data_IF_891302502903
#
_entry.id   IF_891302502903
#
_cell.length_a   1.000
_cell.length_b   1.000
_cell.length_c   1.000
_cell.angle_alpha   90.00
_cell.angle_beta   90.00
_cell.angle_gamma   90.00
#
_symmetry.space_group_name_H-M   'P 1'
#
loop_
_entity.id
_entity.type
_entity.pdbx_description
1 polymer ?
#
# COMPACT_ATOMS: atom_id res chain seq x y z
N UNK A 1 85.13 -3.76 3.54
CA UNK A 1 84.06 -2.72 4.16
C UNK A 1 82.98 -3.04 3.54
N UNK A 2 81.87 -3.94 3.91
CA UNK A 2 80.77 -3.74 3.16
C UNK A 2 79.62 -3.10 4.39
N UNK A 3 78.63 -2.34 3.31
CA UNK A 3 77.48 -2.05 4.53
C UNK A 3 76.27 -2.49 3.76
N UNK A 4 75.95 -2.70 5.26
CA UNK A 4 74.41 -3.96 5.11
C UNK A 4 73.73 -2.86 5.35
N UNK A 5 72.98 -2.73 4.51
CA UNK A 5 71.55 -1.95 4.13
C UNK A 5 70.40 -2.70 4.76
N UNK A 6 69.85 -2.22 6.06
CA UNK A 6 68.89 -3.26 6.49
C UNK A 6 67.28 -2.29 6.39
N UNK A 7 67.14 -3.10 5.01
CA UNK A 7 65.37 -2.27 4.30
C UNK A 7 64.41 -2.53 5.93
N UNK A 8 64.09 -1.59 6.55
CA UNK A 8 62.44 -1.77 7.57
C UNK A 8 61.62 -1.88 6.87
N UNK A 9 60.63 -3.13 6.41
CA UNK A 9 59.35 -2.54 6.03
C UNK A 9 58.24 -2.79 6.61
N UNK A 10 57.69 -2.06 6.51
CA UNK A 10 56.40 -1.46 7.70
C UNK A 10 55.46 -1.88 6.95
N UNK A 11 55.11 -3.02 7.69
CA UNK A 11 53.57 -3.72 7.38
C UNK A 11 52.47 -2.39 8.09
N UNK A 12 51.86 -1.64 7.21
CA UNK A 12 50.97 -1.27 7.63
C UNK A 12 49.34 -2.36 7.59
N UNK A 13 49.22 -2.44 8.43
CA UNK A 13 47.83 -3.54 9.12
C UNK A 13 46.86 -2.55 9.33
N UNK A 14 45.98 -2.39 7.59
CA UNK A 14 44.97 -1.07 7.62
C UNK A 14 43.88 -2.66 8.05
N UNK A 15 43.59 -2.08 8.94
CA UNK A 15 41.97 -2.28 10.01
C UNK A 15 41.02 -1.83 9.48
N UNK A 16 40.47 -2.56 7.81
CA UNK A 16 39.29 -1.80 7.15
C UNK A 16 37.99 -2.31 8.01
N UNK A 17 37.94 -1.12 9.22
CA UNK A 17 36.69 -1.83 9.87
C UNK A 17 35.27 -1.83 8.25
N UNK A 18 34.77 -3.23 8.12
CA UNK A 18 33.57 -3.59 7.14
C UNK A 18 32.58 -3.27 8.04
N UNK A 19 31.91 -2.21 7.61
CA UNK A 19 30.54 -2.28 8.88
C UNK A 19 29.84 -3.05 7.72
N UNK A 20 29.92 -4.28 8.30
CA UNK A 20 28.60 -5.06 7.97
C UNK A 20 27.61 -4.62 8.52
N UNK A 21 26.77 -4.09 7.69
CA UNK A 21 25.77 -3.78 7.94
C UNK A 21 24.65 -4.80 8.06
N UNK A 22 24.50 -5.58 8.99
CA UNK A 22 23.76 -6.65 10.24
C UNK A 22 22.23 -5.88 9.59
N UNK A 23 21.93 -6.42 8.66
CA UNK A 23 20.90 -6.30 7.85
C UNK A 23 19.83 -7.03 9.36
N UNK A 24 19.04 -6.60 9.85
CA UNK A 24 18.43 -7.09 11.04
C UNK A 24 17.47 -8.19 10.06
N UNK A 25 17.44 -9.51 10.98
CA UNK A 25 16.70 -10.81 10.23
C UNK A 25 15.59 -10.21 10.08
N UNK A 26 14.73 -10.65 9.22
CA UNK A 26 13.64 -10.27 9.33
C UNK A 26 12.60 -9.96 10.02
N UNK A 27 12.54 -9.11 10.73
CA UNK A 27 11.32 -8.46 12.27
C UNK A 27 9.98 -9.24 11.51
N UNK A 28 9.76 -9.47 10.57
CA UNK A 28 8.60 -9.85 10.25
C UNK A 28 7.89 -10.99 9.88
N UNK A 29 6.89 -11.49 10.91
CA UNK A 29 6.48 -12.74 11.08
C UNK A 29 5.98 -13.16 9.59
N UNK A 30 5.95 -13.86 8.78
CA UNK A 30 5.52 -14.36 7.75
C UNK A 30 4.31 -14.57 7.36
N UNK A 31 2.70 -13.70 7.26
CA UNK A 31 1.63 -14.18 7.74
C UNK A 31 1.28 -15.04 6.50
N UNK A 32 0.88 -16.36 6.81
CA UNK A 32 0.44 -17.38 5.89
C UNK A 32 -0.89 -16.42 5.05
N UNK A 33 -0.71 -16.25 4.60
CA UNK A 33 -2.70 -16.66 3.57
C UNK A 33 -3.47 -17.54 4.39
N UNK A 34 -4.48 -17.11 4.88
CA UNK A 34 -5.54 -18.53 5.34
C UNK A 34 -5.78 -19.13 3.99
N UNK A 35 -6.07 -20.55 4.22
CA UNK A 35 -5.94 -20.98 3.01
C UNK A 35 -7.22 -20.60 2.20
N UNK A 36 -7.16 -20.76 0.71
CA UNK A 36 -8.04 -19.72 -0.29
C UNK A 36 -9.94 -20.69 -0.01
N UNK A 37 -10.04 -19.17 0.64
CA UNK A 37 -11.70 -19.31 1.16
C UNK A 37 -11.95 -18.93 -0.63
N UNK A 38 -12.94 -19.57 -0.89
CA UNK A 38 -13.51 -19.52 -2.92
C UNK A 38 -14.10 -18.29 -3.03
N UNK A 39 -13.90 -17.59 -4.08
CA UNK A 39 -14.19 -16.54 -4.66
C UNK A 39 -15.45 -15.91 -3.99
N UNK A 40 -15.36 -14.46 -3.60
CA UNK A 40 -16.30 -14.04 -2.56
C UNK A 40 -17.54 -13.19 -4.12
N UNK A 41 -17.87 -13.85 -5.08
CA UNK A 41 -17.92 -13.27 -6.29
C UNK A 41 -19.54 -13.39 -6.11
N UNK A 42 -19.78 -14.47 -5.20
CA UNK A 42 -21.50 -15.16 -5.31
C UNK A 42 -22.51 -14.43 -3.92
N UNK A 43 -21.43 -13.60 -3.02
CA UNK A 43 -22.07 -13.42 -1.85
C UNK A 43 -22.22 -11.39 -1.69
N UNK A 44 -21.64 -11.08 -2.61
CA UNK A 44 -22.15 -9.34 -2.78
C UNK A 44 -23.10 -9.24 -3.95
N UNK A 45 -23.73 -8.37 -4.08
CA UNK A 45 -24.13 -7.43 -5.23
C UNK A 45 -23.04 -6.95 -6.03
N UNK A 46 -22.26 -5.87 -5.21
CA UNK A 46 -20.97 -5.22 -6.36
C UNK A 46 -20.10 -4.75 -4.82
N UNK A 47 -19.07 -4.17 -5.31
CA UNK A 47 -17.81 -4.10 -4.40
C UNK A 47 -18.19 -2.85 -2.84
N UNK A 48 -19.36 -2.32 -3.04
CA UNK A 48 -19.16 -1.29 -2.10
C UNK A 48 -19.91 -2.05 -0.84
N UNK A 49 -21.02 -3.23 -1.33
CA UNK A 49 -21.89 -4.05 -0.27
C UNK A 49 -20.61 -4.86 0.02
N UNK A 50 -19.59 -5.52 -0.62
CA UNK A 50 -18.30 -6.11 -0.14
C UNK A 50 -17.72 -5.18 0.76
N UNK A 51 -17.23 -4.22 0.57
CA UNK A 51 -16.48 -3.09 1.80
C UNK A 51 -17.60 -2.57 3.06
N UNK A 52 -18.84 -2.94 2.73
CA UNK A 52 -19.60 -2.35 3.93
C UNK A 52 -20.09 -3.62 4.80
N UNK A 53 -19.65 -4.50 4.15
CA UNK A 53 -20.26 -6.17 4.76
C UNK A 53 -19.84 -6.20 6.21
N UNK A 54 -19.22 -5.61 6.50
CA UNK A 54 -18.64 -5.59 8.23
C UNK A 54 -18.07 -4.07 8.69
N UNK A 55 -17.86 -3.72 10.13
CA UNK A 55 -18.20 -2.54 10.44
C UNK A 55 -17.31 -1.88 11.72
N UNK A 56 -15.63 -2.44 11.14
CA UNK A 56 -14.95 -3.01 12.15
C UNK A 56 -14.21 -1.19 12.44
N UNK A 57 -14.63 -0.19 11.68
CA UNK A 57 -14.37 1.37 12.09
C UNK A 57 -15.86 2.00 12.49
N UNK A 58 -16.01 1.09 13.20
CA UNK A 58 -17.86 1.79 14.11
C UNK A 58 -17.14 2.81 14.66
N UNK A 59 -16.03 2.96 15.30
CA UNK A 59 -15.56 4.26 16.49
C UNK A 59 -15.12 4.86 16.02
N UNK A 60 -15.37 6.18 16.00
CA UNK A 60 -14.27 7.66 15.43
C UNK A 60 -13.80 7.96 16.25
N UNK A 61 -12.74 8.04 16.92
CA UNK A 61 -11.88 8.71 18.06
C UNK A 61 -11.93 10.41 18.02
N UNK A 62 -12.06 11.07 16.81
CA UNK A 62 -12.07 11.95 16.73
C UNK A 62 -12.82 12.74 15.50
N UNK A 63 -14.36 12.79 16.13
CA UNK A 63 -15.71 13.25 15.40
C UNK A 63 -15.58 14.31 14.66
N UNK A 64 -15.34 15.53 15.05
CA UNK A 64 -14.93 16.73 15.08
C UNK A 64 -14.19 16.99 13.66
N UNK A 65 -12.55 15.97 13.54
CA UNK A 65 -11.75 16.17 12.80
C UNK A 65 -12.22 15.39 11.53
N UNK A 66 -13.42 14.53 11.81
CA UNK A 66 -13.82 13.44 10.81
C UNK A 66 -14.75 14.17 10.11
N UNK A 67 -15.70 15.10 10.78
CA UNK A 67 -16.70 16.30 9.90
C UNK A 67 -16.26 17.23 8.82
N UNK A 68 -14.90 18.13 9.71
CA UNK A 68 -14.26 18.73 9.04
C UNK A 68 -13.85 17.70 7.52
N UNK A 69 -13.35 16.74 7.56
CA UNK A 69 -12.73 16.13 6.25
C UNK A 69 -14.15 16.03 5.67
N UNK A 70 -15.01 15.16 5.65
CA UNK A 70 -16.17 14.84 5.28
C UNK A 70 -16.60 16.37 4.65
N UNK A 71 -16.96 17.34 5.07
CA UNK A 71 -17.64 18.68 4.68
C UNK A 71 -16.30 19.35 3.43
N UNK A 72 -15.01 18.79 3.77
CA UNK A 72 -14.06 19.27 2.29
C UNK A 72 -13.95 18.09 1.16
N UNK A 73 -14.48 17.11 1.59
CA UNK A 73 -14.38 15.72 0.35
C UNK A 73 -15.67 16.17 -0.24
N UNK A 74 -16.84 16.55 0.44
CA UNK A 74 -17.85 16.75 -0.13
C UNK A 74 -18.29 18.41 -0.90
N UNK A 75 -17.12 19.37 -0.56
CA UNK A 75 -17.58 20.24 -0.75
C UNK A 75 -17.06 20.45 -2.68
N UNK A 76 -16.52 19.67 -3.28
CA UNK A 76 -16.74 19.37 -4.83
C UNK A 76 -17.36 17.89 -4.85
N UNK A 77 -18.62 17.77 -5.18
CA UNK A 77 -19.25 16.02 -5.03
C UNK A 77 -18.69 15.72 -6.22
N UNK A 78 -18.44 16.23 -7.62
CA UNK A 78 -17.80 16.23 -8.64
C UNK A 78 -16.36 15.48 -8.86
N UNK A 79 -15.52 16.17 -8.11
CA UNK A 79 -14.35 15.51 -8.02
C UNK A 79 -14.27 14.65 -6.65
N UNK A 80 -15.16 14.48 -6.19
CA UNK A 80 -15.16 13.21 -4.99
C UNK A 80 -15.66 11.89 -6.04
N UNK A 81 -16.80 11.78 -7.06
CA UNK A 81 -17.05 11.27 -7.72
C UNK A 81 -15.96 10.87 -8.41
N UNK A 82 -14.87 11.67 -9.11
CA UNK A 82 -13.65 11.21 -9.88
C UNK A 82 -12.72 10.53 -9.25
N UNK A 83 -12.98 10.93 -7.85
CA UNK A 83 -11.73 10.32 -6.85
C UNK A 83 -12.09 8.94 -6.96
N UNK A 84 -13.35 8.72 -6.60
CA UNK A 84 -13.68 7.29 -5.98
C UNK A 84 -13.75 6.33 -7.40
N UNK A 85 -14.20 6.83 -8.68
CA UNK A 85 -14.21 6.10 -9.87
C UNK A 85 -12.68 5.74 -10.17
N UNK A 86 -11.48 6.27 -9.65
CA UNK A 86 -10.37 5.91 -9.79
C UNK A 86 -9.81 3.92 -9.38
N UNK A 87 -10.59 3.76 -8.28
CA UNK A 87 -10.33 2.36 -7.93
C UNK A 87 -11.23 1.62 -8.70
N UNK A 88 -12.01 1.70 -9.92
CA UNK A 88 -12.73 1.20 -10.35
C UNK A 88 -12.06 -0.63 -11.13
N UNK A 89 -10.61 -0.37 -11.63
CA UNK A 89 -9.84 -1.45 -11.80
C UNK A 89 -8.81 -2.31 -10.71
N UNK A 90 -8.81 -1.93 -9.64
CA UNK A 90 -8.53 -2.28 -8.49
C UNK A 90 -9.14 -2.62 -7.14
N UNK A 91 -10.17 -2.40 -7.16
CA UNK A 91 -10.63 -3.00 -5.96
C UNK A 91 -10.97 -4.19 -5.86
N UNK A 92 -11.66 -4.98 -6.85
CA UNK A 92 -11.45 -6.03 -6.82
C UNK A 92 -10.20 -7.11 -5.91
N UNK A 93 -9.04 -6.93 -6.85
CA UNK A 93 -8.15 -7.87 -6.07
C UNK A 93 -7.54 -7.07 -4.88
N UNK A 94 -7.82 -5.99 -4.35
CA UNK A 94 -7.50 -5.45 -3.45
C UNK A 94 -8.93 -6.38 -2.20
N UNK A 95 -9.92 -6.20 -2.21
CA UNK A 95 -10.81 -7.29 -1.51
C UNK A 95 -9.96 -8.74 -1.22
N UNK A 96 -10.07 -9.57 -2.54
CA UNK A 96 -9.39 -10.92 -2.63
C UNK A 96 -8.42 -11.08 -1.93
N UNK A 97 -7.53 -9.65 -1.75
CA UNK A 97 -6.15 -10.06 -1.26
C UNK A 97 -6.36 -9.83 0.26
N UNK A 98 -7.31 -8.62 0.41
CA UNK A 98 -7.57 -8.62 1.66
C UNK A 98 -8.51 -9.84 3.04
N UNK A 99 -9.04 -10.71 1.87
CA UNK A 99 -9.81 -11.74 2.14
C UNK A 99 -8.75 -12.97 2.94
N UNK A 100 -7.94 -13.12 1.58
CA UNK A 100 -7.12 -13.93 2.05
C UNK A 100 -6.49 -13.81 3.27
N UNK A 101 -6.00 -12.92 4.28
CA UNK A 101 -5.59 -12.35 5.02
C UNK A 101 -6.49 -12.31 6.46
N UNK A 102 -7.70 -12.04 5.68
CA UNK A 102 -9.05 -12.03 6.76
C UNK A 102 -9.01 -10.47 7.81
N UNK A 103 -8.69 -9.63 6.55
CA UNK A 103 -8.72 -8.72 7.38
C UNK A 103 -10.09 -7.98 6.82
N UNK A 104 -10.25 -6.60 7.21
CA UNK A 104 -11.22 -5.65 7.11
C UNK A 104 -11.08 -5.15 5.86
N UNK A 105 -12.45 -5.43 5.44
CA UNK A 105 -12.75 -5.10 3.61
C UNK A 105 -12.30 -4.18 3.56
N UNK A 106 -12.43 -2.66 4.71
CA UNK A 106 -12.82 -1.15 4.60
C UNK A 106 -10.85 -0.82 4.30
N UNK A 107 -10.22 -1.68 4.70
CA UNK A 107 -8.79 -1.28 3.92
C UNK A 107 -8.85 -0.91 2.72
N UNK A 108 -9.54 -1.30 2.08
CA UNK A 108 -9.34 -0.88 0.58
C UNK A 108 -9.57 0.12 0.04
N UNK A 109 -10.00 1.30 1.36
CA UNK A 109 -10.06 3.01 0.75
C UNK A 109 -8.88 3.21 1.44
N UNK A 110 -8.04 2.95 1.59
CA UNK A 110 -6.75 3.27 1.91
C UNK A 110 -5.93 3.69 0.71
N UNK A 111 -6.11 3.15 -0.12
CA UNK A 111 -5.31 4.05 -1.82
C UNK A 111 -6.13 5.38 -1.68
N UNK A 112 -7.37 5.14 -1.28
CA UNK A 112 -7.75 6.79 -1.81
C UNK A 112 -7.29 7.64 -0.98
N UNK A 113 -6.83 7.44 0.13
CA UNK A 113 -6.09 8.73 1.13
C UNK A 113 -4.51 8.88 0.91
N UNK A 114 -4.00 7.41 0.47
CA UNK A 114 -2.29 7.62 -0.03
C UNK A 114 -2.54 8.34 -1.35
N UNK A 115 -2.97 7.78 -2.51
CA UNK A 115 -2.59 8.33 -3.59
C UNK A 115 -4.03 8.63 -4.71
N UNK A 116 -5.40 8.71 -4.06
CA UNK A 116 -6.47 8.46 -4.99
C UNK A 116 -6.14 7.78 -6.05
N UNK A 117 -6.26 6.08 -5.58
CA UNK A 117 -5.88 4.97 -6.40
C UNK A 117 -5.07 5.51 -7.54
N UNK A 118 -3.60 6.69 -7.93
CA UNK A 118 -2.91 6.50 -8.76
C UNK A 118 -1.40 5.87 -8.73
N UNK A 119 -1.65 4.93 -9.41
CA UNK A 119 -0.32 3.75 -9.87
C UNK A 119 0.59 4.68 -10.09
N UNK A 120 0.84 5.64 -10.22
CA UNK A 120 1.99 6.61 -10.79
C UNK A 120 2.44 7.69 -9.74
N UNK A 121 1.82 7.68 -8.88
CA UNK A 121 2.14 8.42 -7.70
C UNK A 121 3.24 8.90 -6.90
N UNK A 122 4.01 9.09 -6.86
CA UNK A 122 5.22 9.50 -5.81
C UNK A 122 4.89 10.85 -4.69
N UNK A 123 5.66 10.66 -3.40
CA UNK A 123 5.86 11.26 -2.43
C UNK A 123 6.87 12.25 -2.50
N UNK A 124 6.99 13.17 -1.93
CA UNK A 124 8.68 14.13 -1.80
C UNK A 124 9.44 13.10 -1.03
N UNK A 125 9.10 12.62 -0.31
CA UNK A 125 9.77 11.29 1.01
C UNK A 125 10.06 10.17 0.72
N UNK A 126 9.43 10.05 -1.27
CA UNK A 126 9.99 8.75 -1.95
C UNK A 126 8.90 7.51 -1.68
N UNK A 127 7.62 8.15 -1.29
CA UNK A 127 6.64 6.75 -1.11
C UNK A 127 6.09 6.83 -2.79
N UNK A 128 5.56 5.66 -3.14
CA UNK A 128 5.27 5.05 -4.24
C UNK A 128 4.20 4.18 -4.19
N UNK A 129 3.21 4.79 -5.23
CA UNK A 129 2.29 4.01 -5.72
C UNK A 129 1.04 3.96 -5.31
N UNK A 130 0.33 3.31 -5.59
CA UNK A 130 -1.71 2.95 -4.88
C UNK A 130 -1.40 3.16 -3.53
N UNK A 131 -0.20 2.78 -3.03
CA UNK A 131 -0.26 2.15 -1.16
C UNK A 131 0.76 2.99 -1.19
N UNK A 132 1.06 3.84 -1.46
CA UNK A 132 2.64 5.04 -1.11
C UNK A 132 3.42 4.44 -0.04
N UNK A 133 4.08 2.78 -0.95
CA UNK A 133 4.77 2.01 -0.20
C UNK A 133 6.73 2.79 -0.34
N UNK A 134 7.05 2.98 0.83
CA UNK A 134 8.51 2.88 0.94
C UNK A 134 9.48 2.43 0.60
N UNK A 135 10.35 2.72 0.00
CA UNK A 135 11.59 1.74 -0.53
C UNK A 135 12.03 0.73 0.49
N UNK A 136 12.07 0.99 1.59
CA UNK A 136 12.63 0.05 2.77
C UNK A 136 11.31 -1.20 2.98
N UNK A 137 9.75 -0.48 2.79
CA UNK A 137 8.71 -1.41 2.78
C UNK A 137 8.72 -2.03 1.48
N UNK A 138 8.79 -1.22 0.48
CA UNK A 138 8.70 -2.11 -0.12
C UNK A 138 10.03 -3.77 -0.93
N UNK A 139 11.36 -3.75 -0.73
CA UNK A 139 12.20 -4.58 -0.90
C UNK A 139 12.12 -5.53 0.57
N UNK A 140 11.26 -4.98 1.92
CA UNK A 140 11.10 -6.30 2.74
C UNK A 140 9.79 -7.26 2.06
N UNK A 141 9.03 -6.61 1.25
CA UNK A 141 7.63 -7.26 0.83
C UNK A 141 8.17 -7.66 -0.45
N UNK A 142 9.34 -8.10 -0.72
CA UNK A 142 9.76 -8.76 -1.98
C UNK A 142 9.75 -7.99 -3.72
N UNK A 143 9.17 -6.42 -3.41
CA UNK A 143 9.10 -5.56 -4.70
C UNK A 143 10.17 -5.16 -5.30
N UNK A 144 10.48 -5.73 -6.66
CA UNK A 144 11.73 -5.57 -7.45
C UNK A 144 11.62 -4.28 -7.71
N UNK A 145 13.04 -3.37 -7.44
CA UNK A 145 13.26 -1.95 -8.33
C UNK A 145 14.30 -2.08 -8.98
N UNK A 146 14.44 -1.93 -10.22
CA UNK A 146 15.73 -2.46 -11.50
C UNK A 146 15.58 -0.80 -12.72
N UNK A 147 16.34 -1.11 -13.41
CA UNK A 147 15.83 -0.44 -15.06
C UNK A 147 14.73 -0.23 -15.75
N UNK A 148 14.07 -1.91 -15.07
CA UNK A 148 12.73 -2.00 -16.17
C UNK A 148 11.40 -1.51 -15.20
N UNK A 149 12.04 -2.03 -14.24
CA UNK A 149 10.56 -2.42 -13.35
C UNK A 149 10.83 -1.16 -12.15
N UNK A 150 9.72 -0.74 -11.45
CA UNK A 150 9.51 -0.16 -9.66
C UNK A 150 8.14 -0.66 -9.53
N UNK A 151 8.12 -2.06 -9.20
CA UNK A 151 7.23 -2.75 -8.62
C UNK A 151 6.60 -1.94 -7.64
N UNK A 152 6.29 -1.21 -6.92
CA UNK A 152 5.93 -0.63 -6.05
C UNK A 152 4.95 0.02 -6.74
N UNK A 153 5.07 0.71 -7.89
CA UNK A 153 4.02 1.20 -8.84
C UNK A 153 3.25 0.36 -9.62
N UNK A 154 3.42 -1.12 -9.64
CA UNK A 154 2.23 -2.22 -10.04
C UNK A 154 1.29 -2.30 -8.82
N UNK A 155 0.29 -2.12 -9.63
CA UNK A 155 -0.98 -2.26 -9.13
C UNK A 155 -1.36 -3.29 -7.89
N UNK A 156 -1.21 -4.64 -8.99
CA UNK A 156 -1.07 -6.16 -8.33
C UNK A 156 -0.18 -6.24 -7.36
N UNK A 157 0.99 -6.24 -8.05
CA UNK A 157 2.16 -6.89 -6.91
C UNK A 157 2.13 -6.07 -5.70
N UNK A 158 2.22 -4.38 -5.59
CA UNK A 158 1.98 -3.49 -4.79
C UNK A 158 0.77 -3.59 -3.67
N UNK A 159 0.16 -4.39 -4.08
CA UNK A 159 -1.23 -4.66 -3.52
C UNK A 159 -1.10 -5.75 -2.50
N UNK A 160 -0.64 -6.63 -2.82
CA UNK A 160 -0.11 -8.13 -2.05
C UNK A 160 1.44 -7.64 -1.22
N UNK A 161 2.13 -6.96 -0.96
CA UNK A 161 3.17 -6.08 -0.64
C UNK A 161 2.25 -5.44 0.61
N UNK A 162 1.49 -4.14 0.26
CA UNK A 162 0.80 -3.88 1.49
C UNK A 162 0.17 -4.31 1.97
N UNK A 163 -1.00 -5.68 1.92
CA UNK A 163 -1.70 -5.78 2.25
C UNK A 163 -0.91 -7.31 3.58
N UNK A 164 0.25 -8.19 3.07
CA UNK A 164 1.15 -8.52 3.84
C UNK A 164 1.51 -7.80 4.99
N UNK A 165 2.07 -6.10 4.23
CA UNK A 165 2.36 -5.69 5.40
C UNK A 165 0.92 -5.23 6.22
N UNK A 166 0.00 -4.45 5.93
CA UNK A 166 -1.01 -3.95 6.99
C UNK A 166 -1.46 -5.48 7.64
N UNK A 167 -1.58 -6.69 7.18
CA UNK A 167 -2.01 -7.88 8.45
C UNK A 167 -0.80 -8.00 8.90
N UNK A 168 0.64 -7.87 8.99
CA UNK A 168 1.49 -8.04 10.30
C UNK A 168 1.49 -6.80 11.15
N UNK A 169 1.07 -5.64 10.95
CA UNK A 169 0.44 -4.30 11.38
C UNK A 169 -0.61 -4.86 12.44
N UNK A 170 -1.75 -5.22 12.03
CA UNK A 170 -2.72 -5.67 12.41
C UNK A 170 -2.75 -6.68 13.76
N UNK A 171 -1.96 -7.59 13.19
CA UNK A 171 -1.91 -8.96 14.13
C UNK A 171 -0.63 -8.41 15.20
N UNK A 172 -0.07 -7.38 14.95
CA UNK A 172 1.09 -6.63 16.03
C UNK A 172 0.63 -5.43 16.59
N UNK A 173 -0.78 -5.22 16.67
CA UNK A 173 -1.85 -4.11 16.73
C UNK A 173 -3.20 -4.82 17.79
N UNK A 174 -2.43 -5.95 17.95
CA UNK A 174 -4.11 -6.50 18.86
C UNK A 174 -4.93 -6.58 18.12
N UNK A 175 -5.12 -6.40 16.55
CA UNK A 175 -6.52 -6.44 15.39
C UNK A 175 -7.11 -5.22 15.79
N UNK A 176 -6.40 -4.29 16.25
CA UNK A 176 -6.94 -2.54 16.75
C UNK A 176 -6.94 -2.02 15.26
N UNK A 177 -7.97 -1.56 14.68
CA UNK A 177 -8.28 -1.13 13.09
C UNK A 177 -7.48 0.30 13.29
N UNK A 178 -7.14 1.09 14.48
CA UNK A 178 -7.53 2.58 14.64
C UNK A 178 -5.72 2.14 14.65
N UNK A 179 -5.09 2.03 15.62
CA UNK A 179 -3.89 1.44 15.57
C UNK A 179 -3.23 1.01 14.38
N UNK A 180 -4.02 0.17 13.67
CA UNK A 180 -3.30 -0.13 12.43
C UNK A 180 -2.99 0.82 11.59
N UNK A 181 -3.71 1.71 11.72
CA UNK A 181 -3.99 2.74 9.95
C UNK A 181 -2.57 3.90 10.84
N UNK A 182 -2.69 4.15 12.33
CA UNK A 182 -1.64 5.27 12.70
C UNK A 182 -0.60 4.28 12.28
N UNK A 183 -0.23 2.80 12.80
CA UNK A 183 1.15 2.34 12.02
C UNK A 183 1.46 1.97 10.41
N UNK A 184 0.84 2.35 10.20
CA UNK A 184 0.36 2.18 8.52
C UNK A 184 1.73 3.72 8.02
N UNK A 185 0.84 4.62 8.60
CA UNK A 185 1.50 5.93 8.10
C UNK A 185 2.92 6.30 8.98
N UNK A 186 2.67 6.26 10.30
CA UNK A 186 3.28 6.60 10.85
C UNK A 186 4.77 5.85 11.47
N UNK A 187 4.78 4.48 11.00
CA UNK A 187 5.68 3.58 11.15
C UNK A 187 5.16 2.71 12.73
N UNK A 188 5.32 1.46 12.72
CA UNK A 188 5.50 0.37 13.69
C UNK A 188 6.68 1.05 14.77
N UNK A 189 7.25 0.74 15.10
CA UNK A 189 8.59 0.97 15.47
C UNK A 189 8.19 2.55 16.47
N UNK A 190 7.57 3.26 15.77
CA UNK A 190 7.11 4.75 16.33
C UNK A 190 6.37 4.56 17.29
N UNK A 191 4.86 3.93 16.82
CA UNK A 191 3.84 4.01 17.50
C UNK A 191 4.07 3.01 18.62
N UNK A 192 4.79 1.78 18.45
CA UNK A 192 5.06 0.82 19.78
C UNK A 192 6.38 1.89 20.84
N UNK A 193 7.28 2.40 20.42
CA UNK A 193 7.55 3.36 21.89
C UNK A 193 6.38 4.15 22.63
N UNK A 194 5.51 4.97 21.52
CA UNK A 194 4.58 5.68 22.54
C UNK A 194 3.75 4.18 23.09
N UNK A 195 3.25 3.50 22.81
CA UNK A 195 2.50 2.53 23.74
C UNK A 195 3.00 2.29 24.65
N UNK A 196 4.08 1.60 24.55
CA UNK A 196 5.50 1.81 25.77
C UNK A 196 4.97 2.45 26.72
N UNK A 197 5.53 3.35 26.48
CA UNK A 197 5.70 5.13 27.34
C UNK A 197 4.10 5.57 28.03
N UNK A 198 3.25 5.24 27.42
CA UNK A 198 1.64 5.76 27.83
C UNK A 198 1.34 4.37 29.06
N UNK A 199 1.73 3.38 28.81
CA UNK A 199 1.91 1.72 29.59
C UNK A 199 2.20 2.33 30.78
N UNK A 200 3.66 2.71 30.81
CA UNK A 200 4.16 2.98 32.32
C UNK A 200 3.73 4.15 32.84
N UNK A 201 2.78 5.19 32.37
CA UNK A 201 2.16 5.84 32.86
C UNK A 201 0.93 5.71 33.10
N UNK A 202 0.15 4.09 32.99
CA UNK A 202 -0.91 3.62 33.10
C UNK A 202 -1.88 4.56 31.95
N UNK A 203 -1.49 4.74 30.60
CA UNK A 203 -2.50 5.21 30.14
C UNK A 203 -2.99 4.38 28.88
N UNK A 204 -3.93 4.01 28.46
CA UNK A 204 -4.48 3.56 27.55
C UNK A 204 -3.74 4.62 26.11
N UNK A 205 -3.64 3.45 25.19
CA UNK A 205 -3.22 3.91 23.78
C UNK A 205 -3.74 4.46 22.76
N UNK A 206 -4.97 5.56 23.17
CA UNK A 206 -5.68 6.25 22.11
C UNK A 206 -5.11 7.41 21.10
N UNK A 207 -5.42 7.86 20.10
CA UNK A 207 -5.19 8.55 19.52
C UNK A 207 -4.90 10.42 20.16
N UNK A 208 -6.09 10.22 21.02
CA UNK A 208 -5.30 11.91 21.84
C UNK A 208 -3.79 11.70 22.76
N UNK A 209 -3.90 10.35 23.54
CA UNK A 209 -2.72 10.03 24.15
C UNK A 209 -1.38 10.18 23.68
N UNK A 210 -1.44 9.79 22.01
CA UNK A 210 -0.20 9.73 21.36
C UNK A 210 0.22 10.98 20.58
N UNK A 211 1.11 10.92 21.00
CA UNK A 211 2.15 12.57 20.61
C UNK A 211 2.78 12.24 19.07
N UNK A 212 1.27 12.19 18.09
CA UNK A 212 1.32 12.42 16.83
C UNK A 212 1.96 13.30 15.99
N UNK A 213 2.26 13.65 14.81
CA UNK A 213 2.56 15.08 13.91
C UNK A 213 1.57 15.38 13.60
N UNK A 214 1.20 16.21 12.87
CA UNK A 214 -0.02 17.15 12.62
C UNK A 214 -0.55 16.09 11.41
N UNK A 215 -0.06 15.96 11.02
CA UNK A 215 -0.07 14.86 9.30
C UNK A 215 -0.32 13.21 9.76
N UNK A 216 -0.20 12.57 10.80
CA UNK A 216 -0.41 11.23 11.30
C UNK A 216 -1.74 11.43 12.30
N UNK A 217 -1.85 12.60 12.90
CA UNK A 217 -2.88 12.53 13.94
C UNK A 217 -4.09 12.98 12.85
N UNK A 218 -3.75 13.65 11.86
CA UNK A 218 -4.95 14.34 10.89
C UNK A 218 -5.46 12.88 9.91
N UNK A 219 -4.98 11.69 9.82
CA UNK A 219 -4.46 10.15 9.07
C UNK A 219 -6.26 9.63 9.43
N UNK A 220 -6.12 9.24 10.54
CA UNK A 220 -6.95 8.47 10.67
C UNK A 220 -8.31 9.65 10.20
N UNK A 221 -9.18 10.74 10.84
CA UNK A 221 -9.62 11.09 10.51
C UNK A 221 -10.25 11.64 9.05
N UNK A 222 -9.13 11.54 8.54
CA UNK A 222 -9.44 11.70 6.73
C UNK A 222 -10.13 9.84 5.76
N UNK A 223 -9.13 9.00 6.60
CA UNK A 223 -9.85 7.77 6.42
C UNK A 223 -11.31 7.38 6.84
N UNK A 224 -11.59 7.90 8.33
CA UNK A 224 -12.96 7.65 8.80
C UNK A 224 -14.04 8.39 7.91
N UNK A 225 -13.38 9.46 7.07
CA UNK A 225 -14.53 10.13 6.40
C UNK A 225 -14.70 10.16 5.40
N UNK A 226 -13.82 9.59 4.58
CA UNK A 226 -14.34 8.19 3.22
C UNK A 226 -15.42 6.98 3.39
N UNK A 227 -14.57 6.48 4.23
CA UNK A 227 -15.28 5.35 4.89
C UNK A 227 -16.80 5.87 5.34
N UNK A 228 -17.30 6.87 6.21
CA UNK A 228 -18.56 7.13 6.62
C UNK A 228 -19.14 7.88 5.68
N UNK A 229 -18.83 8.50 4.54
CA UNK A 229 -19.59 8.59 2.96
C UNK A 229 -19.79 7.74 2.64
N UNK A 230 -18.43 6.50 2.37
CA UNK A 230 -18.87 5.27 1.31
C UNK A 230 -20.03 4.34 1.88
N UNK A 231 -20.14 4.66 3.22
CA UNK A 231 -21.15 3.39 4.47
C UNK A 231 -22.29 3.50 4.43
N UNK A 232 -22.65 5.54 4.09
CA UNK A 232 -23.93 5.80 3.83
C UNK A 232 -24.34 6.70 3.00
N UNK A 233 -23.97 6.87 1.51
CA UNK A 233 -23.41 7.70 0.64
C UNK A 233 -24.66 8.41 0.62
N UNK A 234 -25.97 7.69 0.72
CA UNK A 234 -27.06 9.08 0.35
C UNK A 234 -27.39 10.12 1.65
N UNK A 235 -26.99 9.54 2.98
CA UNK A 235 -26.56 10.72 3.81
C UNK A 235 -25.91 12.01 3.35
N UNK A 236 -25.40 11.55 2.65
CA UNK A 236 -23.87 12.42 2.14
C UNK A 236 -24.44 13.46 1.01
N UNK A 237 -25.69 13.13 0.20
CA UNK A 237 -25.89 13.17 -1.43
C UNK A 237 -24.99 12.69 -2.55
N UNK A 238 -24.03 11.79 -2.67
CA UNK A 238 -23.19 11.01 -2.97
C UNK A 238 -24.19 9.93 -3.56
N UNK A 239 -23.80 9.80 -5.05
CA UNK A 239 -23.95 8.59 -5.74
C UNK A 239 -22.63 7.62 -6.29
N UNK A 240 -22.56 6.87 -5.58
CA UNK A 240 -21.00 5.65 -5.68
C UNK A 240 -21.33 5.14 -7.29
N UNK A 241 -20.55 4.96 -7.64
CA UNK A 241 -20.07 3.98 -9.27
C UNK A 241 -20.63 2.60 -9.01
N UNK A 242 -21.36 2.04 -9.85
CA UNK A 242 -21.59 0.79 -9.98
C UNK A 242 -20.26 -0.12 -10.37
N UNK A 243 -20.01 -0.71 -9.23
CA UNK A 243 -18.15 -1.74 -9.47
C UNK A 243 -18.84 -3.13 -9.44
N UNK A 244 -19.29 -3.78 -10.03
CA UNK A 244 -19.46 -4.79 -10.15
C UNK A 244 -18.81 -6.23 -9.56
N UNK A 245 -18.74 -6.71 -8.52
CA UNK A 245 -17.87 -7.81 -7.60
C UNK A 245 -16.94 -9.22 -8.51
N UNK A 246 -16.79 -8.60 -9.67
CA UNK A 246 -16.26 -9.68 -10.68
C UNK A 246 -14.67 -9.07 -10.66
N UNK A 247 -13.62 -10.10 -11.02
CA UNK A 247 -12.43 -9.82 -11.56
C UNK A 247 -12.11 -8.95 -12.93
N UNK A 248 -12.09 -8.08 -13.22
CA UNK A 248 -11.74 -6.82 -14.07
C UNK A 248 -10.37 -6.95 -14.96
N UNK A 249 -9.47 -6.83 -14.13
CA UNK A 249 -7.82 -7.40 -14.38
C UNK A 249 -7.80 -9.06 -14.64
N UNK A 250 -6.67 -9.20 -15.63
CA UNK A 250 -6.47 -10.30 -16.54
C UNK A 250 -4.95 -10.49 -16.50
N UNK A 251 -4.62 -10.89 -16.33
CA UNK A 251 -2.84 -11.81 -16.37
C UNK A 251 -2.36 -11.75 -17.30
N UNK A 252 -1.84 -11.97 -18.55
CA UNK A 252 -1.14 -12.91 -19.21
C UNK A 252 0.90 -13.01 -19.37
N UNK A 253 1.03 -13.97 -19.33
CA UNK A 253 2.63 -14.38 -19.39
C UNK A 253 2.99 -13.89 -20.53
N UNK A 254 4.13 -13.21 -21.20
CA UNK A 254 4.91 -12.96 -22.48
C UNK A 254 6.00 -14.05 -22.28
N UNK A 255 5.80 -14.26 -23.64
CA UNK A 255 7.29 -15.28 -24.06
C UNK A 255 8.74 -14.08 -24.41
N UNK A 256 8.22 -13.22 -24.40
CA UNK A 256 9.75 -12.07 -25.08
C UNK A 256 9.08 -10.67 -25.04
N UNK A 257 9.65 -10.12 -25.28
CA UNK A 257 9.55 -8.30 -24.87
C UNK A 257 8.91 -7.85 -25.76
N UNK A 258 7.68 -7.09 -25.02
CA UNK A 258 6.60 -6.39 -25.65
C UNK A 258 6.62 -4.91 -25.44
N UNK A 259 6.81 -4.25 -26.74
CA UNK A 259 6.77 -3.10 -26.89
C UNK A 259 5.11 -2.23 -26.50
N UNK A 260 4.49 -1.43 -25.28
CA UNK A 260 3.52 -1.70 -24.60
C UNK A 260 2.86 -0.39 -25.72
N UNK A 261 3.31 0.67 -26.74
CA UNK A 261 2.59 1.23 -27.21
C UNK A 261 1.88 0.19 -28.84
N UNK A 262 2.95 -0.12 -29.70
CA UNK A 262 2.47 -0.88 -30.54
C UNK A 262 1.21 -2.00 -29.71
N UNK A 263 1.55 -2.75 -29.01
CA UNK A 263 0.46 -3.74 -28.56
C UNK A 263 -0.65 -3.27 -27.60
N UNK A 264 -0.78 -1.83 -27.09
CA UNK A 264 -1.75 -1.13 -26.71
C UNK A 264 -2.98 -1.28 -28.45
N UNK A 265 -1.98 -0.87 -29.14
CA UNK A 265 -3.01 -0.33 -30.43
C UNK A 265 -3.27 -1.92 -31.29
N UNK A 266 -2.72 -3.18 -31.34
CA UNK A 266 -2.77 -4.45 -31.08
C UNK A 266 -4.40 -4.55 -30.35
N UNK A 267 -4.47 -4.98 -29.06
CA UNK A 267 -5.43 -5.17 -28.58
C UNK A 267 -6.50 -4.51 -28.45
N UNK A 268 -6.42 -2.78 -28.95
CA UNK A 268 -7.28 -1.70 -29.20
C UNK A 268 -7.88 -1.46 -27.73
N UNK A 269 -6.70 -0.69 -27.22
CA UNK A 269 -6.84 -0.19 -25.75
C UNK A 269 -6.03 0.96 -25.92
N UNK A 270 -6.53 2.14 -25.30
CA UNK A 270 -5.51 3.42 -24.85
C UNK A 270 -4.63 3.11 -24.50
N UNK A 271 -2.92 3.85 -24.70
CA UNK A 271 -1.78 3.08 -24.24
C UNK A 271 -2.18 4.19 -22.78
N UNK A 272 -2.78 5.19 -22.22
CA UNK A 272 -3.13 5.76 -20.96
C UNK A 272 -3.36 3.90 -20.11
N UNK A 273 -4.13 3.84 -20.79
CA UNK A 273 -5.04 2.72 -19.85
C UNK A 273 -4.00 1.48 -19.53
N UNK A 274 -3.48 0.78 -20.88
CA UNK A 274 -2.29 -0.06 -20.72
C UNK A 274 -1.24 0.18 -19.58
N UNK A 275 -0.68 1.37 -19.95
CA UNK A 275 0.28 1.73 -18.44
C UNK A 275 -0.31 1.81 -16.75
N UNK A 276 -1.72 2.32 -17.00
CA UNK A 276 -2.20 2.82 -15.89
C UNK A 276 -2.37 0.98 -14.99
N UNK A 277 -2.32 0.63 -15.87
CA UNK A 277 -2.67 -1.76 -15.21
C UNK A 277 -1.17 -1.97 -15.07
N UNK A 278 -0.38 -1.51 -15.96
CA UNK A 278 1.33 -1.87 -16.04
C UNK A 278 2.35 -0.97 -15.50
N UNK A 279 1.80 0.22 -14.53
CA UNK A 279 2.75 1.00 -13.99
C UNK A 279 3.99 0.86 -13.76
N UNK A 280 4.21 -0.23 -13.12
CA UNK A 280 5.44 -1.38 -12.59
C UNK A 280 6.32 -1.51 -13.76
N UNK A 281 6.17 -0.87 -15.01
CA UNK A 281 6.86 -0.88 -16.03
C UNK A 281 7.85 0.39 -16.26
N UNK A 282 8.74 0.78 -15.86
CA UNK A 282 9.95 1.60 -15.90
C UNK A 282 9.84 2.32 -17.87
N UNK A 283 10.03 1.58 -18.57
CA UNK A 283 10.52 2.18 -20.48
C UNK A 283 8.95 1.60 -21.02
N UNK A 284 9.04 2.16 -22.10
CA UNK A 284 8.59 2.15 -23.53
C UNK A 284 7.83 0.58 -23.77
N UNK A 285 8.76 -0.39 -23.21
CA UNK A 285 8.57 -1.88 -23.18
C UNK A 285 8.97 -2.71 -21.90
N UNK A 286 8.29 -4.05 -22.02
CA UNK A 286 8.34 -4.69 -21.14
C UNK A 286 10.13 -5.19 -20.95
N UNK A 287 10.17 -6.12 -19.45
CA UNK A 287 12.13 -6.54 -19.86
C UNK A 287 11.90 -7.39 -20.86
N UNK A 288 13.30 -7.59 -21.64
CA UNK A 288 13.86 -8.51 -22.39
C UNK A 288 14.07 -10.22 -22.07
N UNK A 289 13.60 -10.19 -21.07
CA UNK A 289 13.42 -11.46 -20.54
C UNK A 289 12.43 -12.33 -20.73
N UNK A 290 12.68 -14.04 -20.52
CA UNK A 290 11.13 -14.68 -20.57
C UNK A 290 10.80 -14.52 -19.14
N UNK A 291 9.33 -14.32 -18.79
CA UNK A 291 8.08 -14.24 -18.37
C UNK A 291 7.73 -12.98 -17.74
N UNK A 292 7.64 -12.04 -18.49
CA UNK A 292 7.27 -10.42 -18.31
C UNK A 292 5.81 -10.87 -18.14
N UNK A 293 4.98 -10.10 -17.46
CA UNK A 293 3.38 -10.35 -17.15
C UNK A 293 2.79 -9.23 -18.07
N UNK A 294 1.69 -9.21 -18.59
CA UNK A 294 1.32 -7.81 -18.59
C UNK A 294 -0.08 -7.89 -18.07
N UNK A 295 -1.13 -7.00 -17.36
CA UNK A 295 -1.73 -6.81 -16.80
C UNK A 295 -2.70 -6.37 -17.76
N UNK A 296 -4.11 -6.96 -18.44
CA UNK A 296 -5.35 -6.41 -19.39
C UNK A 296 -6.54 -6.28 -19.03
N UNK A 297 -7.55 -5.74 -19.36
CA UNK A 297 -8.77 -5.57 -18.97
C UNK A 297 -9.89 -6.60 -19.34
#
# INVERSE_FOLDING_TARGET
MERLFVIFISIFIFYGCANISIIPARPYIDIEPSEVIAPAEDKYTDIWSRINSENNFSFDPLPNETSKYKKRFLKNRKHFNELIANGEYYLYEVLEELDRYRLPPEYALLPYIESNYDPFSISSSGAVGLWQLMPTTGRIYDLEKSWWVEERHDPVLSTKAAIRYIAYLYNRFDKDPILTLIAYHAGPTFLEKQIKSLERRGLNPSISNLKLSRESYNYVPKFLAIHQIIRKPYEYGVRLPKFPNEKVIKKIDLSGQVEMLAFSEFIGVTPEFLYQLNAGYTKWATPPAENSVLYLP
#
